data_IF_356398376244
#
_entry.id   IF_356398376244
#
_cell.length_a   1.000
_cell.length_b   1.000
_cell.length_c   1.000
_cell.angle_alpha   90.00
_cell.angle_beta   90.00
_cell.angle_gamma   90.00
#
_symmetry.space_group_name_H-M   'P 1'
#
loop_
_entity.id
_entity.type
_entity.pdbx_description
1 polymer ?
#
# COMPACT_ATOMS: atom_id res chain seq x y z
N UNK A 1 20.52 6.78 13.09
CA UNK A 1 18.82 5.88 12.17
C UNK A 1 18.60 7.54 11.96
N UNK A 2 18.44 8.59 10.65
CA UNK A 2 17.58 9.65 11.48
C UNK A 2 16.45 9.72 11.25
N UNK A 3 16.04 10.17 12.35
CA UNK A 3 14.28 10.17 12.59
C UNK A 3 13.45 11.37 11.93
N UNK A 4 14.43 11.92 10.94
CA UNK A 4 14.00 13.11 9.88
C UNK A 4 13.44 12.68 8.41
N UNK A 5 13.53 11.47 8.18
CA UNK A 5 13.11 10.85 7.30
C UNK A 5 11.96 10.58 7.47
N UNK A 6 11.48 9.38 8.66
CA UNK A 6 10.42 9.37 8.87
C UNK A 6 9.08 10.52 9.28
N UNK A 7 9.45 12.17 9.30
CA UNK A 7 8.51 12.69 9.70
C UNK A 7 8.26 12.91 8.49
N UNK A 8 8.92 12.96 7.47
CA UNK A 8 8.20 13.71 6.09
C UNK A 8 7.16 12.92 5.71
N UNK A 9 7.28 11.55 5.89
CA UNK A 9 6.10 10.57 5.51
C UNK A 9 5.13 10.52 6.01
N UNK A 10 4.74 11.44 7.05
CA UNK A 10 3.51 10.99 8.02
C UNK A 10 2.51 11.95 7.33
N UNK A 11 2.40 12.27 6.36
CA UNK A 11 1.03 12.86 5.87
C UNK A 11 -0.13 12.82 5.49
N UNK A 12 0.18 11.71 5.41
CA UNK A 12 -1.56 10.60 5.22
C UNK A 12 -0.68 9.16 4.76
N UNK A 13 -1.44 8.71 5.63
CA UNK A 13 -1.24 6.99 5.44
C UNK A 13 -1.88 6.41 3.91
N UNK A 14 -1.18 5.66 2.89
CA UNK A 14 -1.22 5.41 1.68
C UNK A 14 -2.99 4.25 2.04
N UNK A 15 -3.80 4.39 1.44
CA UNK A 15 -4.92 3.17 1.35
C UNK A 15 -4.18 1.82 1.36
N UNK A 16 -3.64 1.65 0.63
CA UNK A 16 -2.87 0.04 1.28
C UNK A 16 -2.45 0.04 2.58
N UNK A 17 -1.80 1.36 3.41
CA UNK A 17 -1.66 0.57 4.42
C UNK A 17 -3.01 0.85 5.86
N UNK A 18 -3.86 1.87 5.20
CA UNK A 18 -5.04 1.88 6.21
C UNK A 18 -5.46 0.33 5.66
N UNK A 19 -5.74 -0.39 4.51
CA UNK A 19 -6.62 -1.41 3.97
C UNK A 19 -5.71 -2.44 5.03
N UNK A 20 -4.77 -2.48 5.13
CA UNK A 20 -4.13 -3.43 5.58
C UNK A 20 -4.25 -3.86 7.14
N UNK A 21 -3.99 -2.49 7.73
CA UNK A 21 -4.75 -2.13 9.25
C UNK A 21 -5.95 -2.54 9.14
N UNK A 22 -7.25 -2.18 8.42
CA UNK A 22 -7.87 -2.44 8.68
C UNK A 22 -8.62 -4.15 8.57
N UNK A 23 -7.79 -4.63 7.67
CA UNK A 23 -7.86 -6.25 7.64
C UNK A 23 -7.23 -7.06 8.77
N UNK A 24 -6.20 -6.80 9.84
CA UNK A 24 -5.37 -6.76 10.65
C UNK A 24 -5.10 -7.83 10.69
N UNK A 25 -4.07 -7.25 9.38
CA UNK A 25 -2.65 -7.92 8.72
C UNK A 25 -1.41 -7.25 9.17
N UNK A 26 -0.25 -8.08 9.41
CA UNK A 26 1.10 -7.63 9.49
C UNK A 26 0.95 -7.63 8.19
N UNK A 27 2.69 -6.86 7.79
CA UNK A 27 3.29 -6.38 6.50
C UNK A 27 3.35 -7.77 6.10
N UNK A 28 4.14 -8.72 7.15
CA UNK A 28 4.51 -9.77 6.17
C UNK A 28 3.60 -10.90 5.98
N UNK A 29 2.42 -10.66 6.61
CA UNK A 29 0.88 -11.66 6.21
C UNK A 29 0.30 -11.48 5.37
N UNK A 30 0.70 -9.78 4.49
CA UNK A 30 -0.34 -9.01 3.49
C UNK A 30 0.83 -10.14 1.72
N UNK A 31 2.18 -9.13 2.62
CA UNK A 31 2.86 -9.72 1.37
C UNK A 31 2.85 -11.20 0.89
N UNK A 32 3.03 -12.38 2.00
CA UNK A 32 2.77 -13.92 1.93
C UNK A 32 1.10 -14.58 1.42
N UNK A 33 0.31 -13.30 1.33
CA UNK A 33 -1.16 -13.63 0.92
C UNK A 33 -1.18 -13.26 -0.61
N UNK A 34 -0.60 -11.63 -0.88
CA UNK A 34 -0.34 -11.15 -2.18
C UNK A 34 0.63 -11.72 -3.21
N UNK A 35 1.61 -12.24 -2.56
CA UNK A 35 2.35 -12.76 -3.51
C UNK A 35 3.57 -11.87 -3.54
N UNK A 36 3.18 -10.67 -2.50
CA UNK A 36 3.76 -9.37 -3.57
C UNK A 36 5.53 -9.57 -2.62
N UNK A 37 6.42 -9.20 -2.70
CA UNK A 37 7.75 -8.65 -1.96
C UNK A 37 8.07 -8.05 -0.96
N UNK A 38 8.00 -8.16 0.71
CA UNK A 38 7.90 -7.83 1.79
C UNK A 38 8.34 -6.20 1.52
N UNK A 39 9.62 -5.94 0.83
CA UNK A 39 10.00 -4.52 0.61
C UNK A 39 9.44 -4.21 -0.37
N UNK A 40 8.69 -4.56 -1.26
CA UNK A 40 7.81 -3.78 -1.88
C UNK A 40 6.64 -3.57 -1.97
N UNK A 41 6.09 -4.64 -0.61
CA UNK A 41 5.03 -3.91 -0.20
C UNK A 41 5.04 -2.90 0.76
N UNK A 42 6.13 -2.58 1.85
CA UNK A 42 6.86 -1.64 2.48
C UNK A 42 6.96 -0.37 1.49
N UNK A 43 7.57 -0.46 1.11
CA UNK A 43 7.65 1.00 0.08
C UNK A 43 6.66 1.96 -0.62
N UNK A 44 5.40 0.25 -1.15
CA UNK A 44 4.07 1.04 -1.26
C UNK A 44 3.30 1.86 -0.18
N UNK A 45 3.54 1.03 1.05
CA UNK A 45 2.56 1.68 2.14
C UNK A 45 3.48 2.97 2.42
N UNK A 46 4.56 3.25 2.32
CA UNK A 46 5.38 4.74 3.23
C UNK A 46 5.48 5.45 1.62
N UNK A 47 4.72 5.33 0.61
CA UNK A 47 4.62 5.86 -0.73
C UNK A 47 5.80 6.29 -1.12
N UNK A 48 6.81 5.49 -0.89
CA UNK A 48 8.78 5.84 -1.83
C UNK A 48 8.13 5.34 -3.48
N UNK A 49 7.21 4.34 -3.46
CA UNK A 49 6.80 3.89 -4.62
C UNK A 49 5.69 3.83 -4.39
N UNK A 50 4.88 4.44 -6.24
CA UNK A 50 3.91 4.74 -6.38
C UNK A 50 3.05 3.31 -7.06
N UNK A 51 2.05 3.24 -6.21
CA UNK A 51 1.01 2.38 -6.41
C UNK A 51 0.02 1.77 -7.26
N UNK A 52 -0.17 3.40 -7.79
CA UNK A 52 -0.50 3.32 -9.32
C UNK A 52 0.40 2.84 -10.58
N UNK A 53 1.30 2.71 -10.59
CA UNK A 53 2.66 2.11 -10.91
C UNK A 53 2.82 0.50 -11.02
N UNK A 54 2.24 0.31 -9.99
CA UNK A 54 2.17 -1.56 -9.67
C UNK A 54 1.47 -2.10 -11.02
N UNK A 55 2.12 -3.03 -11.73
CA UNK A 55 1.65 -3.94 -12.25
C UNK A 55 0.19 -4.50 -11.79
N UNK A 56 -0.83 -4.61 -12.70
CA UNK A 56 -2.48 -4.80 -12.75
C UNK A 56 -2.36 -6.16 -11.71
N UNK A 57 -1.61 -7.41 -11.83
CA UNK A 57 -1.40 -8.26 -11.20
C UNK A 57 -1.14 -8.08 -9.97
N UNK A 58 -0.18 -7.29 -9.60
CA UNK A 58 0.31 -7.33 -8.00
C UNK A 58 -0.96 -5.76 -7.49
N UNK A 59 -1.66 -5.03 -8.05
CA UNK A 59 -3.00 -4.87 -7.32
C UNK A 59 -4.17 -5.49 -7.39
N UNK A 60 -4.26 -6.25 -8.12
CA UNK A 60 -5.16 -7.63 -8.04
C UNK A 60 -5.01 -8.32 -6.79
N UNK A 61 -3.84 -8.97 -7.06
CA UNK A 61 -3.41 -10.09 -6.11
C UNK A 61 -4.00 -8.93 -4.32
N UNK A 62 -3.15 -7.65 -4.08
CA UNK A 62 -3.76 -6.86 -3.23
C UNK A 62 -4.69 -7.18 -2.47
N UNK A 63 -5.70 -6.42 -3.62
CA UNK A 63 -7.08 -6.49 -3.52
C UNK A 63 -7.61 -8.03 -3.02
N UNK A 64 -7.51 -8.78 -3.68
CA UNK A 64 -8.20 -10.45 -2.96
C UNK A 64 -7.70 -10.46 -1.84
N UNK A 65 -6.25 -10.41 -1.27
CA UNK A 65 -5.83 -10.85 -0.23
C UNK A 65 -6.49 -9.75 0.84
N UNK A 66 -6.52 -8.50 0.80
CA UNK A 66 -7.79 -7.32 1.73
C UNK A 66 -9.17 -7.47 1.36
N UNK A 67 -9.62 -8.63 0.61
CA UNK A 67 -10.72 -8.85 0.74
C UNK A 67 -11.62 -7.17 -0.03
N UNK A 68 -10.91 -6.55 -0.62
CA UNK A 68 -11.49 -5.55 -1.49
C UNK A 68 -11.16 -5.06 -2.88
N UNK A 69 -11.59 -4.19 -3.74
CA UNK A 69 -12.10 -3.77 -4.92
C UNK A 69 -10.47 -3.36 -5.60
N UNK A 70 -10.09 -3.70 -6.89
CA UNK A 70 -8.86 -2.96 -7.38
C UNK A 70 -8.36 -1.39 -6.66
N UNK A 71 -9.90 -0.96 -7.13
CA UNK A 71 -9.61 1.00 -7.01
C UNK A 71 -9.53 1.21 -5.53
N UNK A 72 -9.75 0.32 -4.51
CA UNK A 72 -9.76 0.35 -2.99
C UNK A 72 -8.23 0.65 -2.80
N UNK A 73 -7.13 -0.36 -3.25
CA UNK A 73 -5.95 -0.25 -3.43
C UNK A 73 -5.31 0.89 -3.78
N UNK A 74 -5.68 1.70 -4.68
CA UNK A 74 -4.93 2.55 -5.60
C UNK A 74 -5.11 4.10 -5.27
N UNK A 75 -4.15 4.69 -5.40
CA UNK A 75 -4.74 6.41 -4.32
C UNK A 75 -5.07 7.21 -5.89
N UNK A 76 -6.53 7.24 -5.68
CA UNK A 76 -7.11 8.51 -6.71
C UNK A 76 -6.80 9.63 -6.47
N UNK A 77 -6.01 10.37 -7.12
CA UNK A 77 -5.69 12.06 -6.93
C UNK A 77 -7.20 12.23 -8.05
N UNK A 78 -7.91 12.85 -7.33
CA UNK A 78 -9.27 13.93 -7.51
C UNK A 78 -8.86 14.71 -7.86
N UNK A 79 -8.04 15.22 -8.60
CA UNK A 79 -8.01 17.00 -8.50
C UNK A 79 -9.12 17.41 -8.97
N UNK A 80 -9.57 18.18 -7.99
CA UNK A 80 -10.61 19.07 -7.96
C UNK A 80 -10.18 20.52 -8.78
N UNK A 81 -10.39 20.78 -9.88
CA UNK A 81 -9.37 21.84 -10.56
C UNK A 81 -10.56 23.18 -9.97
#
# INVERSE_FOLDING_TARGET
MNKTILEKTLRNPTNLHKLRKAAGLTQKELSRLAGVNLRTLQQYEIGSKDINKASGRAINSLALALHCNFYDVMELDLQEE
#
